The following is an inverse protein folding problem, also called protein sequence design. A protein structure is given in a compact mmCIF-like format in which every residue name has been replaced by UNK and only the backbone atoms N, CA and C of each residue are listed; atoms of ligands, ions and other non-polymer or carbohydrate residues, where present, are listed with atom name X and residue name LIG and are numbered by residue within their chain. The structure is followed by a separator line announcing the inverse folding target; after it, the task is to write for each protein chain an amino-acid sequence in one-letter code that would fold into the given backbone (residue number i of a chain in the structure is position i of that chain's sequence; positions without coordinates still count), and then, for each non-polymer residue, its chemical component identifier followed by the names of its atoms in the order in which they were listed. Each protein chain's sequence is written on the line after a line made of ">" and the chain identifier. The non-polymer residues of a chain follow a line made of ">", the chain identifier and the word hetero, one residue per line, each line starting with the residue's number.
data_IF_747705439633
#
_entry.id   IF_747705439633
#
_cell.length_a   1.000
_cell.length_b   1.000
_cell.length_c   1.000
_cell.angle_alpha   90.00
_cell.angle_beta   90.00
_cell.angle_gamma   90.00
#
_symmetry.space_group_name_H-M   'P 1'
#
loop_
_entity.id
_entity.type
_entity.pdbx_description
1 polymer ?
#
# COMPACT_ATOMS: atom_id res chain seq x y z
N UNK A 1 4.71 -21.51 -52.92
CA UNK A 1 5.08 -20.44 -51.54
C UNK A 1 4.04 -20.37 -50.79
N UNK A 2 2.59 -19.85 -51.00
CA UNK A 2 1.66 -19.36 -49.95
C UNK A 2 1.44 -20.01 -48.65
N UNK A 3 1.55 -21.70 -48.92
CA UNK A 3 1.11 -22.66 -47.79
C UNK A 3 2.70 -22.53 -46.83
N UNK A 4 3.36 -22.14 -46.98
CA UNK A 4 4.50 -22.16 -46.34
C UNK A 4 5.13 -21.39 -45.89
N UNK A 5 4.54 -20.11 -45.56
CA UNK A 5 4.17 -18.63 -45.21
C UNK A 5 3.09 -18.85 -44.03
N UNK A 6 1.90 -19.23 -44.05
CA UNK A 6 0.98 -19.25 -43.18
C UNK A 6 1.10 -20.16 -42.48
N UNK A 7 2.20 -21.32 -42.75
CA UNK A 7 2.52 -22.14 -41.66
C UNK A 7 3.55 -21.70 -40.65
N UNK A 8 4.62 -20.85 -40.87
CA UNK A 8 5.37 -19.88 -40.29
C UNK A 8 4.76 -19.21 -39.68
N UNK A 9 4.17 -18.27 -39.97
CA UNK A 9 3.33 -17.26 -39.17
C UNK A 9 2.20 -17.78 -38.15
N UNK A 10 1.33 -19.13 -38.61
CA UNK A 10 0.83 -20.27 -37.47
C UNK A 10 1.87 -20.47 -36.24
N UNK A 11 3.12 -21.02 -36.68
CA UNK A 11 4.32 -21.45 -35.75
C UNK A 11 4.32 -20.45 -34.35
N UNK A 12 4.65 -19.31 -35.28
CA UNK A 12 4.89 -17.95 -34.66
C UNK A 12 3.83 -17.42 -33.39
N UNK A 13 2.27 -17.56 -33.94
CA UNK A 13 1.80 -17.56 -33.42
C UNK A 13 1.36 -18.36 -32.01
N UNK A 14 1.57 -19.87 -32.54
CA UNK A 14 1.20 -20.57 -30.76
C UNK A 14 2.52 -20.59 -30.47
N UNK A 15 3.77 -19.93 -30.78
CA UNK A 15 4.95 -19.81 -29.74
C UNK A 15 4.72 -18.61 -29.22
N UNK A 16 4.49 -17.60 -29.19
CA UNK A 16 3.95 -16.74 -28.44
C UNK A 16 2.62 -16.93 -27.98
N UNK A 17 1.60 -17.44 -28.32
CA UNK A 17 0.81 -17.83 -27.32
C UNK A 17 0.82 -18.59 -26.08
N UNK A 18 2.01 -19.97 -26.49
CA UNK A 18 2.43 -20.74 -25.34
C UNK A 18 3.28 -19.71 -24.39
N UNK A 19 4.20 -19.06 -25.14
CA UNK A 19 4.93 -18.59 -24.06
C UNK A 19 4.20 -17.53 -22.99
N UNK A 20 3.20 -16.93 -23.58
CA UNK A 20 2.08 -15.69 -22.69
C UNK A 20 1.54 -16.53 -21.70
N UNK A 21 1.14 -17.86 -22.26
CA UNK A 21 0.25 -18.66 -21.14
C UNK A 21 1.18 -19.57 -20.15
N UNK A 22 2.41 -19.76 -20.91
CA UNK A 22 3.54 -20.15 -19.20
C UNK A 22 3.79 -19.00 -18.58
N UNK A 23 3.78 -17.80 -19.21
CA UNK A 23 4.04 -16.52 -18.19
C UNK A 23 3.22 -16.37 -17.24
N UNK A 24 2.00 -16.36 -17.99
CA UNK A 24 0.94 -16.29 -17.17
C UNK A 24 0.80 -17.15 -16.08
N UNK A 25 0.74 -18.32 -16.08
CA UNK A 25 0.79 -19.25 -15.36
C UNK A 25 1.96 -19.15 -14.58
N UNK A 26 3.05 -18.66 -14.59
CA UNK A 26 4.25 -18.48 -13.66
C UNK A 26 3.98 -17.08 -12.85
N UNK A 27 3.57 -16.30 -12.95
CA UNK A 27 2.67 -15.10 -12.27
C UNK A 27 1.55 -15.27 -11.16
N UNK A 28 0.87 -16.03 -12.06
CA UNK A 28 -0.73 -16.96 -11.68
C UNK A 28 0.27 -17.69 -9.84
N UNK A 29 0.81 -18.28 -10.13
CA UNK A 29 1.25 -19.40 -9.02
C UNK A 29 2.28 -18.33 -8.34
N UNK A 30 3.51 -17.55 -8.65
CA UNK A 30 3.89 -16.40 -7.70
C UNK A 30 2.76 -15.85 -6.95
N UNK A 31 2.02 -15.41 -7.58
CA UNK A 31 0.70 -14.68 -6.91
C UNK A 31 0.37 -15.58 -5.84
N UNK A 32 0.19 -17.16 -5.97
CA UNK A 32 -0.55 -17.67 -4.99
C UNK A 32 -0.28 -18.21 -4.03
N UNK A 33 1.47 -18.25 -4.39
CA UNK A 33 2.84 -17.88 -3.16
C UNK A 33 2.99 -17.02 -2.04
N UNK A 34 2.42 -16.18 -3.08
CA UNK A 34 2.34 -14.70 -1.85
C UNK A 34 1.19 -14.59 -1.28
N UNK A 35 -0.13 -14.75 -1.41
CA UNK A 35 -1.03 -14.79 -1.31
C UNK A 35 -1.28 -15.80 0.26
N UNK A 36 -1.04 -17.13 -0.11
CA UNK A 36 -0.85 -18.03 1.24
C UNK A 36 0.26 -17.07 2.45
N UNK A 37 1.27 -17.15 1.78
CA UNK A 37 2.49 -16.17 2.97
C UNK A 37 1.69 -15.35 3.61
N UNK A 38 0.40 -14.07 3.20
CA UNK A 38 0.47 -13.44 3.60
C UNK A 38 -0.96 -14.11 4.75
N UNK A 39 -1.34 -15.11 4.80
CA UNK A 39 -2.02 -15.86 5.62
C UNK A 39 -3.19 -15.96 5.13
N UNK A 40 -3.46 -15.75 3.21
CA UNK A 40 -4.97 -15.59 2.76
C UNK A 40 -4.56 -14.12 2.08
N UNK A 41 -5.93 -14.14 1.30
CA UNK A 41 -6.21 -13.39 0.12
C UNK A 41 -6.52 -12.06 0.88
N UNK A 42 -7.45 -12.29 1.74
CA UNK A 42 -8.31 -11.06 2.36
C UNK A 42 -6.95 -10.41 3.25
N UNK A 43 -5.88 -11.14 3.95
CA UNK A 43 -4.37 -10.20 4.62
C UNK A 43 -3.87 -9.18 3.40
N UNK A 44 -3.99 -10.36 2.42
CA UNK A 44 -2.62 -9.40 1.39
C UNK A 44 -3.25 -8.49 0.69
N UNK A 45 -4.87 -8.19 0.25
CA UNK A 45 -5.40 -7.03 0.15
C UNK A 45 -5.29 -6.46 0.88
N UNK A 46 -5.37 -6.37 1.67
CA UNK A 46 -5.59 -5.08 3.18
C UNK A 46 -4.13 -4.73 2.95
N UNK A 47 -2.78 -5.47 2.93
CA UNK A 47 -1.92 -4.83 2.71
C UNK A 47 -1.53 -4.21 1.33
N UNK A 48 -1.85 -4.48 0.24
CA UNK A 48 -2.22 -3.53 -0.84
C UNK A 48 -2.84 -2.50 -0.80
N UNK A 49 -3.52 -2.65 -0.16
CA UNK A 49 -4.40 -0.76 0.42
C UNK A 49 -3.50 -0.40 1.09
N UNK A 50 -2.83 -1.15 1.85
CA UNK A 50 -1.75 0.54 2.81
C UNK A 50 -0.80 0.50 1.84
N UNK A 51 -0.20 -0.23 1.11
CA UNK A 51 0.89 -0.26 0.14
C UNK A 51 0.49 1.16 -0.75
N UNK A 52 -0.63 1.17 -1.35
CA UNK A 52 -1.20 1.85 -2.54
C UNK A 52 -1.20 3.27 -1.85
N UNK A 53 -2.13 3.11 -0.51
CA UNK A 53 -1.99 4.79 -0.06
C UNK A 53 -0.61 5.29 0.65
N UNK A 54 -0.02 4.42 1.06
CA UNK A 54 1.18 5.02 1.26
C UNK A 54 1.87 5.44 0.10
N UNK A 55 2.07 4.85 -1.30
CA UNK A 55 3.21 5.22 -2.51
C UNK A 55 2.08 6.30 -2.91
N UNK A 56 0.85 6.58 -3.19
CA UNK A 56 0.17 7.86 -3.30
C UNK A 56 0.09 9.18 -2.61
N UNK A 57 -0.03 9.16 -1.01
CA UNK A 57 0.84 9.85 0.01
C UNK A 57 2.12 10.41 0.02
N UNK A 58 2.59 9.32 -0.53
CA UNK A 58 4.29 9.58 -0.71
C UNK A 58 4.92 10.68 -1.79
N UNK A 59 4.02 10.13 -2.97
CA UNK A 59 3.66 10.85 -4.07
C UNK A 59 3.58 12.25 -4.33
N UNK A 60 2.25 12.52 -3.46
CA UNK A 60 1.58 13.57 -3.05
C UNK A 60 2.63 14.72 -2.48
N UNK A 61 2.77 13.95 -1.22
CA UNK A 61 3.69 15.05 -0.39
C UNK A 61 5.27 15.70 -1.08
N UNK A 62 6.05 14.55 -1.58
CA UNK A 62 7.05 14.93 -2.18
C UNK A 62 7.02 15.70 -3.79
N UNK A 63 6.42 15.10 -4.49
CA UNK A 63 6.00 15.92 -5.98
C UNK A 63 5.10 16.42 -6.21
N UNK A 64 4.36 17.24 -5.39
CA UNK A 64 3.21 18.09 -5.47
C UNK A 64 3.52 19.08 -4.42
N UNK A 65 2.90 20.69 -4.17
CA UNK A 65 2.39 21.16 -3.40
C UNK A 65 1.27 20.66 -2.76
N UNK A 66 1.04 19.48 -2.03
CA UNK A 66 0.00 18.85 -1.81
C UNK A 66 -0.61 19.94 -0.75
N UNK A 67 0.37 20.01 0.32
CA UNK A 67 -0.93 20.95 1.64
C UNK A 67 -0.73 22.48 1.30
N UNK A 68 -0.44 22.69 0.34
CA UNK A 68 -0.63 24.60 0.31
C UNK A 68 -2.13 24.38 -0.87
N UNK A 69 -2.13 23.34 -2.13
CA UNK A 69 -3.10 23.15 -2.63
C UNK A 69 -4.41 22.53 -1.70
N UNK A 70 -4.22 22.43 -0.33
CA UNK A 70 -5.09 21.83 1.08
C UNK A 70 -5.08 23.10 1.70
N UNK A 71 -4.90 24.33 1.29
CA UNK A 71 -4.87 25.37 2.42
C UNK A 71 -3.73 26.20 3.53
N UNK A 72 -2.78 24.92 3.35
CA UNK A 72 -1.52 25.60 4.41
C UNK A 72 -0.85 26.30 3.69
N UNK A 73 -0.36 27.65 4.40
CA UNK A 73 1.20 27.89 4.22
C UNK A 73 1.55 27.25 3.39
N UNK A 74 2.55 28.14 2.35
CA UNK A 74 3.51 27.30 1.48
C UNK A 74 5.22 27.20 2.28
N UNK A 75 5.33 27.86 3.62
CA UNK A 75 6.60 27.37 4.51
C UNK A 75 6.32 26.07 4.67
N UNK A 76 5.13 25.39 4.97
CA UNK A 76 4.79 24.01 5.36
C UNK A 76 4.94 22.92 4.33
N UNK A 77 4.80 23.36 3.47
CA UNK A 77 4.96 22.20 2.18
C UNK A 77 6.44 21.61 2.53
N UNK A 78 7.84 22.29 2.66
CA UNK A 78 9.06 21.88 2.85
C UNK A 78 8.55 20.62 4.60
N UNK A 79 7.94 20.76 5.48
CA UNK A 79 7.64 19.76 6.33
C UNK A 79 6.97 18.68 5.75
N UNK A 80 5.92 19.06 5.06
CA UNK A 80 4.84 17.98 4.20
C UNK A 80 6.23 17.42 3.44
N UNK A 81 7.13 17.80 2.40
CA UNK A 81 8.01 16.89 1.59
C UNK A 81 9.25 16.07 2.89
N UNK A 82 9.17 16.34 3.94
CA UNK A 82 10.09 15.37 4.85
C UNK A 82 8.78 14.22 5.29
N UNK A 83 7.88 14.45 5.48
CA UNK A 83 6.70 13.61 5.86
C UNK A 83 6.75 12.44 4.76
N UNK A 84 6.65 13.21 3.61
CA UNK A 84 6.56 12.34 2.34
C UNK A 84 7.83 11.09 2.18
N UNK A 85 8.76 11.74 2.38
CA UNK A 85 10.08 10.68 2.65
C UNK A 85 10.15 9.69 3.39
N UNK A 86 9.90 10.31 4.49
CA UNK A 86 9.44 9.21 5.50
C UNK A 86 8.27 8.32 5.09
N UNK A 87 7.45 8.85 4.95
CA UNK A 87 6.18 7.53 3.89
C UNK A 87 7.01 6.57 3.14
N UNK A 88 7.49 7.62 2.33
CA UNK A 88 8.46 6.62 1.21
C UNK A 88 9.25 5.82 1.69
N UNK A 89 10.20 5.90 2.22
CA UNK A 89 10.58 4.58 2.94
C UNK A 89 10.14 4.03 3.75
N UNK A 90 8.99 3.67 4.51
CA UNK A 90 7.52 3.00 5.05
C UNK A 90 7.20 2.02 3.49
N UNK A 91 6.62 2.47 2.53
CA UNK A 91 6.57 2.30 0.71
C UNK A 91 7.34 1.36 0.27
N UNK A 92 8.58 1.47 0.85
CA UNK A 92 9.86 0.57 0.37
C UNK A 92 9.83 -0.09 0.92
N UNK A 93 9.74 -0.22 1.93
CA UNK A 93 10.03 -1.53 3.00
C UNK A 93 8.56 -2.75 2.74
N UNK A 94 7.34 -1.80 2.29
CA UNK A 94 6.60 -2.63 2.28
C UNK A 94 6.42 -3.31 0.98
N UNK A 95 7.15 -2.76 0.10
CA UNK A 95 7.66 -3.38 -0.71
C UNK A 95 8.77 -4.21 -0.74
N UNK A 96 9.23 -4.37 -0.03
CA UNK A 96 10.13 -5.49 0.49
C UNK A 96 9.19 -6.94 1.19
N UNK A 97 8.17 -6.12 2.08
CA UNK A 97 7.46 -7.38 2.73
C UNK A 97 6.56 -8.20 1.69
N UNK A 98 6.13 -7.71 0.78
CA UNK A 98 5.44 -8.36 -0.32
C UNK A 98 5.89 -9.40 -0.99
N UNK A 99 7.37 -9.27 -1.08
CA UNK A 99 8.15 -10.48 -1.38
C UNK A 99 8.89 -10.98 -0.95
N UNK A 100 9.00 -10.83 0.49
CA UNK A 100 9.32 -11.80 1.13
C UNK A 100 8.94 -13.13 1.76
N UNK A 101 10.04 -14.43 1.76
CA UNK A 101 9.30 -15.78 1.58
C UNK A 101 8.02 -15.95 2.88
N UNK A 102 8.42 -15.18 4.61
CA UNK A 102 7.41 -15.33 5.06
C UNK A 102 6.54 -13.73 5.30
N UNK A 103 6.33 -13.35 4.03
CA UNK A 103 5.22 -11.95 4.56
C UNK A 103 5.02 -11.23 5.35
N UNK A 104 4.52 -10.96 6.26
CA UNK A 104 4.56 -9.80 6.76
C UNK A 104 4.97 -10.28 8.22
N UNK A 105 5.36 -11.28 8.75
CA UNK A 105 5.79 -12.44 9.97
C UNK A 105 6.88 -11.38 10.47
N UNK A 106 7.00 -11.01 11.54
CA UNK A 106 8.06 -10.55 12.44
C UNK A 106 7.84 -9.15 12.25
N UNK A 107 7.31 -8.68 11.29
CA UNK A 107 7.53 -6.88 10.68
C UNK A 107 6.45 -6.23 11.37
N UNK A 108 6.06 -6.66 13.36
CA UNK A 108 5.08 -5.92 13.65
C UNK A 108 5.35 -3.78 13.94
N UNK A 109 6.14 -3.98 13.77
CA UNK A 109 6.95 -2.71 14.16
C UNK A 109 6.50 -1.78 13.48
N UNK A 110 6.26 -2.09 11.75
CA UNK A 110 6.36 -1.53 10.39
C UNK A 110 4.83 -1.46 10.70
N UNK A 111 3.87 -2.37 11.04
CA UNK A 111 2.36 -1.97 10.97
C UNK A 111 2.02 -1.36 12.60
N UNK A 112 2.49 -1.05 13.28
CA UNK A 112 2.55 0.12 14.63
C UNK A 112 2.58 1.25 13.99
N UNK A 113 4.06 1.38 13.57
CA UNK A 113 4.46 2.89 13.57
C UNK A 113 3.34 3.68 12.05
N UNK A 114 3.02 2.39 11.33
CA UNK A 114 1.89 2.64 10.58
C UNK A 114 0.64 3.54 10.85
N UNK A 115 0.33 2.31 11.74
CA UNK A 115 -1.00 2.95 12.59
C UNK A 115 -1.11 3.75 13.59
N UNK A 116 -0.28 4.43 14.71
CA UNK A 116 0.47 5.85 15.36
C UNK A 116 0.00 6.67 14.20
N UNK A 117 0.56 7.08 13.32
CA UNK A 117 0.71 7.88 12.42
C UNK A 117 -1.17 7.94 11.66
N UNK A 118 -1.47 6.66 11.55
CA UNK A 118 -2.81 6.99 10.79
C UNK A 118 -3.30 7.43 12.05
N UNK A 119 -3.49 6.83 12.84
CA UNK A 119 -4.45 7.69 14.39
C UNK A 119 -3.85 9.03 14.76
N UNK A 120 -2.74 9.34 14.43
CA UNK A 120 -2.77 10.46 14.53
C UNK A 120 -3.35 11.81 13.75
N UNK A 121 -3.05 10.97 12.54
CA UNK A 121 -3.70 12.03 11.68
C UNK A 121 -5.28 12.17 11.59
N UNK A 122 -6.02 11.04 11.68
CA UNK A 122 -7.53 10.95 12.04
C UNK A 122 -7.42 11.58 13.42
N UNK A 123 -7.11 11.82 14.68
CA UNK A 123 -7.15 12.81 15.40
C UNK A 123 -7.06 14.25 15.20
N UNK A 124 -5.88 14.40 14.40
CA UNK A 124 -5.76 15.80 14.22
C UNK A 124 -6.75 16.32 13.80
N UNK A 125 -7.16 15.55 12.06
CA UNK A 125 -8.63 16.15 11.19
C UNK A 125 -9.85 16.63 12.32
N UNK A 126 -9.73 15.19 13.49
CA UNK A 126 -11.26 15.05 14.04
C UNK A 126 -11.11 16.76 15.02
N UNK A 127 -9.90 16.93 15.58
CA UNK A 127 -9.90 18.18 16.10
C UNK A 127 -9.82 19.41 15.36
N UNK A 128 -9.62 19.38 13.73
CA UNK A 128 -9.44 20.38 13.05
C UNK A 128 -11.15 20.98 12.94
N UNK A 129 -11.79 19.45 12.82
CA UNK A 129 -13.48 19.70 12.81
C UNK A 129 -14.39 20.44 13.72
N UNK A 130 -13.86 19.75 14.61
CA UNK A 130 -14.50 20.36 16.07
C UNK A 130 -14.21 21.53 16.46
N UNK A 131 -13.37 22.49 15.63
CA UNK A 131 -13.24 24.14 15.39
C UNK A 131 -11.94 24.16 16.60
N UNK A 132 -11.46 23.02 17.25
CA UNK A 132 -10.48 23.29 18.53
C UNK A 132 -9.04 23.68 18.06
N UNK A 133 -8.82 23.89 16.91
CA UNK A 133 -7.67 23.74 16.31
C UNK A 133 -7.41 24.88 15.03
N UNK A 134 -8.33 25.70 14.94
CA UNK A 134 -8.66 26.55 13.94
C UNK A 134 -7.86 27.32 13.95
N UNK A 135 -7.74 27.74 15.57
CA UNK A 135 -6.51 29.22 15.88
C UNK A 135 -5.09 28.68 15.47
N UNK A 136 -4.52 27.71 15.07
CA UNK A 136 -3.32 27.40 14.20
C UNK A 136 -3.18 27.43 12.91
N UNK A 137 -4.46 27.95 12.32
CA UNK A 137 -4.07 27.82 10.90
C UNK A 137 -4.55 26.93 10.00
N UNK A 138 -4.75 25.97 10.80
CA UNK A 138 -4.87 24.50 9.94
C UNK A 138 -6.50 24.31 9.46
N UNK A 139 -6.96 24.58 8.19
CA UNK A 139 -7.88 24.51 7.14
C UNK A 139 -8.71 23.41 7.91
N UNK A 140 -9.83 23.51 7.19
CA UNK A 140 -11.08 22.54 7.52
C UNK A 140 -11.01 21.62 6.39
N UNK A 141 -10.28 20.06 6.84
CA UNK A 141 -10.44 19.12 6.13
C UNK A 141 -11.35 18.18 5.68
N UNK A 142 -12.05 17.99 4.16
CA UNK A 142 -12.82 17.95 3.65
C UNK A 142 -12.97 16.10 4.28
N UNK A 143 -13.74 15.67 4.10
CA UNK A 143 -14.15 14.06 4.25
C UNK A 143 -12.81 13.41 4.09
N UNK A 144 -12.52 13.51 2.70
CA UNK A 144 -11.47 12.52 2.18
C UNK A 144 -10.18 12.01 3.48
N UNK A 145 -9.85 13.41 3.55
CA UNK A 145 -8.61 13.30 4.44
C UNK A 145 -9.17 12.31 5.91
N UNK A 146 -10.36 12.16 6.23
CA UNK A 146 -10.89 11.18 7.39
C UNK A 146 -11.05 10.02 7.07
N UNK A 147 -11.57 9.78 5.81
CA UNK A 147 -12.21 8.44 5.35
C UNK A 147 -10.98 7.82 4.54
N UNK A 148 -9.45 8.76 4.18
CA UNK A 148 -8.66 8.05 4.02
C UNK A 148 -7.49 7.32 5.49
N UNK A 149 -7.69 8.07 6.73
CA UNK A 149 -7.47 7.68 7.41
C UNK A 149 -8.03 6.74 8.23
N UNK A 150 -8.98 6.63 8.43
CA UNK A 150 -9.92 5.47 8.60
C UNK A 150 -9.88 4.24 7.98
N UNK A 151 -9.84 4.16 6.91
CA UNK A 151 -9.35 2.96 5.46
C UNK A 151 -8.17 2.68 6.30
N UNK A 152 -7.00 3.63 6.07
CA UNK A 152 -6.05 2.91 6.30
C UNK A 152 -5.61 2.29 7.85
N UNK A 153 -6.47 2.94 9.01
CA UNK A 153 -6.41 1.93 9.94
C UNK A 153 -7.53 1.14 9.94
N UNK A 154 -8.30 0.77 9.07
CA UNK A 154 -8.93 -0.33 9.38
C UNK A 154 -8.25 -1.64 8.38
N UNK A 155 -7.72 -1.33 7.43
CA UNK A 155 -6.63 -2.03 6.84
C UNK A 155 -5.88 -2.85 7.82
N UNK A 156 -5.01 -1.45 8.07
CA UNK A 156 -3.89 -2.06 9.10
C UNK A 156 -4.32 -3.34 10.38
N UNK A 157 -5.66 -2.79 11.25
CA UNK A 157 -6.59 -3.48 11.75
C UNK A 157 -6.67 -5.42 11.16
N UNK A 158 -7.26 -5.09 9.71
CA UNK A 158 -7.28 -6.51 9.60
C UNK A 158 -5.79 -7.25 8.79
N UNK A 159 -5.02 -6.45 8.47
CA UNK A 159 -3.09 -6.69 8.05
C UNK A 159 -2.84 -7.50 9.29
N UNK A 160 -3.17 -6.76 10.54
CA UNK A 160 -2.40 -7.45 11.89
C UNK A 160 -3.54 -8.67 12.75
N UNK A 161 -4.46 -8.93 12.39
CA UNK A 161 -5.22 -10.09 12.36
C UNK A 161 -4.54 -11.44 11.82
N UNK A 162 -4.17 -11.40 10.26
CA UNK A 162 -3.43 -12.42 9.41
C UNK A 162 -2.15 -12.17 10.17
N UNK A 163 -1.02 -11.67 11.03
CA UNK A 163 -0.24 -11.58 11.30
C UNK A 163 -0.88 -12.71 12.65
N UNK A 164 -1.41 -11.93 13.18
CA UNK A 164 -1.86 -12.71 14.90
C UNK A 164 -1.64 -14.22 14.70
N UNK A 165 -2.60 -14.21 14.00
CA UNK A 165 -3.15 -15.86 13.44
C UNK A 165 -1.89 -16.62 13.31
N UNK A 166 -0.85 -16.58 12.58
CA UNK A 166 0.73 -17.14 11.93
C UNK A 166 1.17 -17.06 12.73
N UNK A 167 1.35 -16.06 14.14
CA UNK A 167 2.26 -16.50 15.47
C UNK A 167 1.48 -17.46 16.34
N UNK A 168 0.37 -17.46 16.53
CA UNK A 168 -0.53 -18.18 17.17
C UNK A 168 0.34 -19.47 16.48
N UNK A 169 -0.19 -20.15 15.34
CA UNK A 169 0.19 -21.25 14.96
C UNK A 169 1.82 -21.72 15.04
N UNK A 170 2.79 -20.50 14.93
CA UNK A 170 4.31 -21.15 15.57
C UNK A 170 4.33 -21.44 16.36
N UNK A 171 3.59 -21.24 17.56
CA UNK A 171 3.71 -21.19 19.08
C UNK A 171 3.29 -22.48 19.43
N UNK A 172 2.30 -23.81 18.75
CA UNK A 172 1.43 -25.19 18.50
C UNK A 172 1.99 -25.86 18.10
N UNK A 173 3.18 -25.54 16.98
CA UNK A 173 3.77 -26.73 16.42
C UNK A 173 5.77 -26.58 17.57
#
# INVERSE_FOLDING_TARGET
>A
MKNIINKSMFLGFFYNYLFLKININYIVFILNIMIANFGGFTYFISFLIILSLLGYYSYRFLFTNFLTNLGFKSEINTLGKMFGSYNLSLFIVGIIILFKNNGPNGMWSYFLIISLASFLICAINLLSNLGIIKRYGIPEYWRSVIASGLIFILSIYISLFGIYDSLYYSFIN
#
